data_IF_639380545725
#
_entry.id   IF_639380545725
#
_cell.length_a   1.000
_cell.length_b   1.000
_cell.length_c   1.000
_cell.angle_alpha   90.00
_cell.angle_beta   90.00
_cell.angle_gamma   90.00
#
_symmetry.space_group_name_H-M   'P 1'
#
loop_
_entity.id
_entity.type
_entity.pdbx_description
1 polymer ?
#
# COMPACT_ATOMS: atom_id res chain seq x y z
N UNK A 1 8.60 41.99 -3.25
CA UNK A 1 8.84 41.04 -2.78
C UNK A 1 7.63 39.84 -2.25
N UNK A 2 7.15 39.08 -2.69
CA UNK A 2 6.65 38.11 -2.74
C UNK A 2 7.00 37.24 -2.57
N UNK A 3 7.38 36.62 -1.29
CA UNK A 3 7.38 35.00 -1.06
C UNK A 3 5.94 34.55 -1.74
N UNK A 4 6.26 33.69 -3.03
CA UNK A 4 5.47 32.64 -3.12
C UNK A 4 5.69 31.12 -2.90
N UNK A 5 4.76 30.33 -2.32
CA UNK A 5 4.74 28.92 -1.42
C UNK A 5 4.82 28.20 -2.83
N UNK A 6 6.24 27.87 -3.43
CA UNK A 6 6.37 26.55 -4.38
C UNK A 6 6.41 25.26 -3.65
N UNK A 7 5.10 24.90 -3.39
CA UNK A 7 5.11 23.24 -3.09
C UNK A 7 5.54 23.19 -4.34
N UNK A 8 6.98 22.14 -4.34
CA UNK A 8 7.66 21.56 -5.10
C UNK A 8 6.87 19.78 -4.92
N UNK A 9 5.65 19.16 -6.03
CA UNK A 9 5.30 18.01 -5.65
C UNK A 9 6.18 17.36 -6.30
N UNK A 10 7.50 17.00 -5.80
CA UNK A 10 8.42 15.56 -6.25
C UNK A 10 8.05 14.80 -6.21
N UNK A 11 6.97 14.13 -7.22
CA UNK A 11 6.89 12.54 -7.48
C UNK A 11 8.20 12.08 -7.50
N UNK A 12 8.88 11.32 -6.70
CA UNK A 12 9.56 10.57 -6.97
C UNK A 12 9.02 9.46 -6.82
N UNK A 13 9.29 9.00 -8.05
CA UNK A 13 8.84 7.08 -8.71
C UNK A 13 10.16 6.93 -8.00
N UNK A 14 9.48 6.38 -6.57
CA UNK A 14 9.85 5.38 -5.46
C UNK A 14 9.75 3.77 -6.75
N UNK A 15 10.79 3.16 -7.74
CA UNK A 15 10.84 2.66 -8.01
C UNK A 15 10.88 1.16 -6.72
N UNK A 16 10.12 0.76 -6.25
CA UNK A 16 9.46 0.29 -5.60
C UNK A 16 9.79 -1.52 -5.94
N UNK A 17 11.21 -1.44 -6.08
CA UNK A 17 11.66 -3.39 -5.60
C UNK A 17 10.85 -3.47 -4.99
N UNK A 18 9.75 -4.93 -5.81
CA UNK A 18 8.95 -5.29 -5.08
C UNK A 18 9.95 -6.32 -4.18
N UNK A 19 10.91 -6.00 -3.58
CA UNK A 19 11.49 -7.20 -2.59
C UNK A 19 10.44 -7.69 -1.94
N UNK A 20 10.43 -8.97 -2.33
CA UNK A 20 9.57 -10.27 -0.62
C UNK A 20 9.74 -9.78 0.72
N UNK A 21 8.38 -9.43 1.16
CA UNK A 21 8.24 -8.84 2.44
C UNK A 21 8.43 -9.84 3.34
N UNK A 22 7.95 -11.05 2.98
CA UNK A 22 7.75 -12.39 4.30
C UNK A 22 9.12 -13.41 3.92
N UNK A 23 9.58 -14.09 4.48
CA UNK A 23 10.27 -15.32 4.07
C UNK A 23 9.07 -16.75 4.20
N UNK A 24 9.02 -16.84 2.94
CA UNK A 24 7.57 -18.04 3.38
C UNK A 24 8.47 -19.16 4.27
N UNK A 25 9.44 -19.89 4.07
CA UNK A 25 9.74 -20.80 5.25
C UNK A 25 9.65 -20.32 6.76
N UNK A 26 9.94 -19.36 7.16
CA UNK A 26 9.87 -18.17 8.68
C UNK A 26 8.42 -18.39 8.37
N UNK A 27 7.80 -18.34 7.81
CA UNK A 27 5.98 -18.29 7.93
C UNK A 27 5.64 -19.82 7.96
N UNK A 28 5.71 -20.83 6.74
CA UNK A 28 5.18 -21.95 7.12
C UNK A 28 6.05 -22.97 8.29
N UNK A 29 7.19 -22.11 8.98
CA UNK A 29 7.13 -22.75 10.26
C UNK A 29 6.74 -22.51 11.49
N UNK A 30 6.24 -21.05 11.58
CA UNK A 30 5.22 -19.96 12.42
C UNK A 30 3.89 -20.93 12.15
N UNK A 31 2.91 -21.24 11.25
CA UNK A 31 1.69 -21.63 11.24
C UNK A 31 1.87 -23.27 11.42
N UNK A 32 3.23 -23.85 11.08
CA UNK A 32 3.00 -25.01 11.48
C UNK A 32 3.13 -25.60 12.78
N UNK A 33 3.85 -24.83 13.39
CA UNK A 33 4.06 -25.03 14.76
C UNK A 33 2.59 -24.60 15.96
N UNK A 34 2.03 -23.54 15.24
CA UNK A 34 0.92 -22.83 15.97
C UNK A 34 -0.31 -24.32 15.36
N UNK A 35 -0.37 -24.85 14.40
CA UNK A 35 -1.10 -25.66 14.01
C UNK A 35 -1.07 -27.45 14.69
N UNK A 36 0.44 -27.50 15.29
CA UNK A 36 0.57 -28.81 16.02
C UNK A 36 0.23 -28.46 17.37
N UNK A 37 0.44 -27.11 17.79
CA UNK A 37 -0.50 -26.69 19.24
C UNK A 37 -1.89 -26.92 19.39
N UNK A 38 -2.67 -27.00 18.05
CA UNK A 38 -3.84 -26.45 18.24
C UNK A 38 -4.31 -25.67 17.94
N UNK A 39 -3.94 -24.32 17.96
CA UNK A 39 -3.56 -22.90 17.63
C UNK A 39 -4.17 -22.17 16.50
N UNK A 40 -4.98 -23.04 15.77
CA UNK A 40 -5.16 -22.49 14.50
C UNK A 40 -5.90 -21.13 14.28
N UNK A 41 -6.71 -20.51 15.41
CA UNK A 41 -6.83 -19.46 15.35
C UNK A 41 -5.88 -18.31 15.30
N UNK A 42 -4.86 -18.61 15.85
CA UNK A 42 -3.46 -17.98 16.01
C UNK A 42 -3.22 -17.84 14.74
N UNK A 43 -3.11 -19.02 14.09
CA UNK A 43 -2.59 -19.08 12.19
C UNK A 43 -3.47 -18.38 11.55
N UNK A 44 -4.51 -18.72 11.68
CA UNK A 44 -5.66 -17.29 10.75
C UNK A 44 -5.59 -16.12 10.62
N UNK A 45 -5.58 -15.60 11.92
CA UNK A 45 -5.05 -14.05 12.26
C UNK A 45 -3.84 -13.92 11.57
N UNK A 46 -2.49 -14.62 11.65
CA UNK A 46 -1.61 -14.24 11.43
C UNK A 46 -1.61 -14.24 9.85
N UNK A 47 -2.32 -14.99 8.95
CA UNK A 47 -2.60 -15.22 7.75
C UNK A 47 -3.29 -14.29 7.14
N UNK A 48 -4.28 -13.69 7.89
CA UNK A 48 -5.43 -12.58 7.16
C UNK A 48 -4.26 -11.07 7.51
N UNK A 49 -3.56 -11.08 9.05
CA UNK A 49 -2.52 -10.16 8.64
C UNK A 49 -1.50 -9.81 7.66
N UNK A 50 -1.03 -10.87 6.39
CA UNK A 50 -0.60 -10.47 5.35
C UNK A 50 -1.60 -10.89 4.36
N UNK A 51 -2.35 -11.12 4.34
CA UNK A 51 -3.73 -10.84 3.96
C UNK A 51 -4.13 -9.81 2.87
N UNK A 52 -4.08 -8.71 4.13
CA UNK A 52 -4.60 -7.78 4.13
C UNK A 52 -3.76 -5.98 4.79
N UNK A 53 -2.64 -6.44 4.35
CA UNK A 53 -1.55 -6.09 4.40
C UNK A 53 -1.03 -5.31 2.87
N UNK A 54 -1.33 -4.15 2.82
CA UNK A 54 -0.85 -3.23 1.51
C UNK A 54 0.49 -3.22 1.11
N UNK A 55 1.36 -3.73 1.77
CA UNK A 55 2.63 -3.64 1.62
C UNK A 55 2.82 -4.76 1.03
N UNK A 56 1.90 -6.25 1.26
CA UNK A 56 2.54 -7.29 0.96
C UNK A 56 2.32 -7.61 -0.66
N UNK A 57 3.48 -8.46 -1.05
CA UNK A 57 3.22 -8.94 -2.11
C UNK A 57 2.90 -9.97 -2.99
N UNK A 58 2.33 -9.93 -4.08
CA UNK A 58 0.88 -11.40 -4.41
C UNK A 58 1.60 -12.38 -4.10
N UNK A 59 3.28 -12.71 -3.67
CA UNK A 59 3.59 -14.07 -3.77
C UNK A 59 3.56 -13.90 -2.20
N UNK A 60 3.63 -12.76 -1.56
CA UNK A 60 3.24 -13.15 -0.14
C UNK A 60 2.18 -13.32 0.24
N UNK A 61 1.06 -13.18 -0.32
CA UNK A 61 -0.65 -13.41 -0.15
C UNK A 61 -0.63 -14.63 -0.99
N UNK A 62 0.07 -15.11 -1.80
CA UNK A 62 0.04 -16.87 -2.21
C UNK A 62 0.29 -17.57 -1.36
N UNK A 63 1.41 -17.32 -0.54
CA UNK A 63 2.25 -18.16 0.78
C UNK A 63 0.92 -18.51 1.72
N UNK A 64 0.06 -16.98 2.06
CA UNK A 64 -0.35 -17.53 3.48
C UNK A 64 -1.77 -17.97 2.84
N UNK A 65 -2.00 -17.85 1.43
CA UNK A 65 -3.11 -18.29 1.14
C UNK A 65 -2.86 -20.13 1.40
N UNK A 66 -1.72 -20.49 0.85
CA UNK A 66 -1.24 -21.78 0.54
C UNK A 66 -1.08 -22.45 2.12
N UNK A 67 -0.41 -21.73 3.27
CA UNK A 67 -0.50 -21.54 4.25
C UNK A 67 -1.93 -22.00 5.28
N UNK A 68 -3.25 -21.34 5.02
CA UNK A 68 -4.52 -21.15 5.10
C UNK A 68 -5.20 -22.64 4.80
N UNK A 69 -4.56 -22.48 3.42
CA UNK A 69 -5.54 -24.27 2.91
C UNK A 69 -4.40 -25.37 3.52
N UNK A 70 -3.54 -25.47 4.06
CA UNK A 70 -2.85 -26.57 4.81
C UNK A 70 -3.50 -26.75 5.85
N UNK A 71 -4.08 -25.68 6.57
CA UNK A 71 -4.72 -25.46 7.67
C UNK A 71 -6.20 -26.44 7.87
N UNK A 72 -6.78 -25.73 6.85
CA UNK A 72 -8.16 -26.61 7.04
C UNK A 72 -8.26 -27.93 6.41
N UNK A 73 -7.06 -28.55 5.29
CA UNK A 73 -6.85 -29.77 5.27
C UNK A 73 -6.85 -30.44 6.14
N UNK A 74 -5.93 -29.80 7.20
CA UNK A 74 -5.67 -30.77 8.42
C UNK A 74 -6.44 -30.79 9.50
N UNK A 75 -7.81 -30.04 9.21
CA UNK A 75 -9.20 -29.85 9.72
C UNK A 75 -9.97 -30.95 9.10
N UNK A 76 -9.58 -31.40 8.18
CA UNK A 76 -10.57 -32.15 6.85
C UNK A 76 -11.85 -31.32 6.36
N UNK A 77 -11.38 -30.38 6.36
CA UNK A 77 -12.40 -29.32 5.34
C UNK A 77 -11.78 -29.30 4.24
N UNK A 78 -11.88 -30.16 3.01
CA UNK A 78 -11.26 -29.78 1.80
C UNK A 78 -12.12 -29.17 0.80
N UNK A 79 -13.28 -28.45 1.34
CA UNK A 79 -13.97 -27.75 0.79
C UNK A 79 -13.25 -26.12 0.59
N UNK A 80 -13.07 -25.50 1.85
CA UNK A 80 -12.28 -24.20 2.71
C UNK A 80 -10.96 -24.41 1.97
N UNK A 81 -10.16 -25.63 1.88
CA UNK A 81 -8.76 -25.70 1.64
C UNK A 81 -8.89 -25.56 0.19
N UNK A 82 -9.70 -26.52 -0.47
CA UNK A 82 -9.50 -26.08 -2.59
C UNK A 82 -9.89 -24.30 -2.82
N UNK A 83 -10.70 -23.91 -1.82
CA UNK A 83 -11.27 -22.46 -2.36
C UNK A 83 -10.01 -21.88 -1.51
N UNK A 84 -9.16 -21.62 -1.05
CA UNK A 84 -7.96 -21.04 -0.35
C UNK A 84 -7.10 -21.27 -1.85
N UNK A 85 -6.57 -22.74 -2.15
CA UNK A 85 -5.53 -23.05 -3.28
C UNK A 85 -6.37 -22.00 -4.63
N UNK A 86 -7.26 -21.96 -5.03
CA UNK A 86 -7.78 -20.86 -5.82
C UNK A 86 -7.67 -19.22 -5.73
N UNK A 87 -8.07 -19.20 -4.49
CA UNK A 87 -7.37 -17.59 -3.71
C UNK A 87 -6.08 -17.77 -4.26
N UNK A 88 -5.32 -18.69 -3.46
CA UNK A 88 -3.69 -18.57 -4.26
C UNK A 88 -3.20 -18.45 -5.15
N UNK A 89 -4.02 -19.08 -6.16
CA UNK A 89 -3.54 -19.37 -7.78
C UNK A 89 -4.42 -17.32 -8.39
N UNK A 90 -5.35 -17.07 -8.01
CA UNK A 90 -5.87 -15.92 -8.52
C UNK A 90 -4.76 -14.78 -8.05
N UNK A 91 -4.34 -14.64 -7.15
CA UNK A 91 -3.11 -13.70 -6.04
C UNK A 91 -2.28 -13.51 -7.11
N UNK A 92 -1.23 -14.45 -7.02
CA UNK A 92 -0.35 -14.92 -7.93
C UNK A 92 0.21 -15.46 -9.19
N UNK A 93 -0.91 -15.53 -10.01
CA UNK A 93 -0.94 -16.42 -11.26
C UNK A 93 0.06 -15.52 -12.45
N UNK A 94 -0.36 -14.12 -12.13
CA UNK A 94 0.32 -13.20 -12.70
C UNK A 94 1.92 -13.08 -12.65
N UNK A 95 2.33 -13.23 -11.32
CA UNK A 95 3.72 -13.30 -10.82
C UNK A 95 4.55 -14.26 -12.24
N UNK A 96 5.69 -13.69 -12.58
CA UNK A 96 6.43 -13.73 -13.66
C UNK A 96 8.11 -14.76 -12.76
N UNK A 97 8.14 -14.15 -11.75
CA UNK A 97 9.44 -14.16 -11.07
C UNK A 97 8.84 -15.48 -10.46
N UNK A 98 7.98 -16.02 -9.79
CA UNK A 98 7.67 -17.27 -9.15
C UNK A 98 6.94 -18.15 -9.85
N UNK A 99 6.12 -18.14 -11.17
CA UNK A 99 5.59 -18.84 -11.69
C UNK A 99 6.01 -20.19 -11.61
N UNK A 100 6.74 -20.48 -12.19
CA UNK A 100 6.86 -22.49 -11.96
C UNK A 100 7.00 -22.93 -10.33
N UNK A 101 7.17 -22.50 -9.20
CA UNK A 101 6.64 -22.87 -8.24
C UNK A 101 5.55 -22.43 -7.59
N UNK A 102 4.93 -21.85 -7.99
CA UNK A 102 3.14 -21.22 -7.98
C UNK A 102 2.35 -22.50 -8.66
N UNK A 103 2.49 -22.52 -9.69
CA UNK A 103 2.04 -23.19 -10.64
C UNK A 103 1.89 -25.44 -9.71
N UNK A 104 3.33 -25.04 -9.45
CA UNK A 104 3.31 -26.65 -9.25
C UNK A 104 3.13 -26.98 -7.71
N UNK A 105 2.85 -25.79 -6.80
CA UNK A 105 2.27 -25.84 -5.25
C UNK A 105 0.72 -25.81 -5.16
N UNK A 106 0.38 -25.12 -6.56
CA UNK A 106 -1.43 -25.50 -6.39
C UNK A 106 -1.61 -26.70 -7.41
N UNK A 107 -0.91 -26.82 -8.49
CA UNK A 107 -1.07 -28.41 -8.76
C UNK A 107 -1.58 -29.41 -7.43
N UNK A 108 -0.20 -29.53 -7.27
CA UNK A 108 0.15 -31.06 -6.35
C UNK A 108 -0.45 -30.70 -4.29
N UNK A 109 -0.85 -29.82 -4.23
CA UNK A 109 -1.98 -29.57 -3.02
C UNK A 109 -2.85 -29.66 -3.86
N UNK A 110 -4.06 -29.78 -4.99
CA UNK A 110 -5.36 -29.83 -5.13
C UNK A 110 -4.95 -31.21 -5.53
N UNK A 111 -3.85 -31.93 -6.35
CA UNK A 111 -3.76 -33.57 -6.57
C UNK A 111 -3.74 -34.27 -5.02
N UNK A 112 -3.35 -34.00 -3.89
CA UNK A 112 -3.37 -34.56 -2.82
C UNK A 112 -4.60 -34.08 -2.37
N UNK A 113 -5.28 -33.14 -1.77
CA UNK A 113 -6.24 -32.71 -1.67
C UNK A 113 -7.07 -34.07 -2.39
N UNK A 114 -7.90 -33.96 -3.60
CA UNK A 114 -8.40 -34.91 -4.85
C UNK A 114 -8.05 -36.27 -4.41
N UNK A 115 -7.20 -36.76 -3.94
CA UNK A 115 -6.59 -38.38 -3.82
C UNK A 115 -7.24 -38.58 -1.96
N UNK A 116 -6.69 -37.65 -1.07
CA UNK A 116 -7.70 -37.69 -0.11
C UNK A 116 -9.08 -37.71 0.04
N UNK A 117 -9.86 -37.23 -0.54
CA UNK A 117 -11.33 -37.32 -0.79
C UNK A 117 -11.61 -38.54 -1.91
N UNK A 118 -10.32 -39.27 -2.94
CA UNK A 118 -11.04 -40.45 -3.31
C UNK A 118 -11.40 -39.60 -4.77
N UNK A 119 -11.75 -38.72 -5.30
CA UNK A 119 -11.99 -38.11 -6.14
C UNK A 119 -11.00 -38.40 -7.42
N UNK A 120 -11.69 -39.95 -8.07
CA UNK A 120 -10.47 -40.53 -9.08
C UNK A 120 -10.90 -39.74 -10.04
N UNK A 121 -11.23 -39.06 -10.96
CA UNK A 121 -11.46 -38.46 -12.65
C UNK A 121 -10.74 -37.17 -12.34
N UNK A 122 -10.67 -36.17 -10.53
CA UNK A 122 -9.77 -34.85 -10.72
C UNK A 122 -8.45 -35.19 -10.50
N UNK A 123 -8.23 -36.79 -9.48
CA UNK A 123 -6.97 -37.09 -9.39
C UNK A 123 -6.53 -37.57 -10.13
N UNK A 124 -6.85 -38.04 -11.17
CA UNK A 124 -6.25 -38.43 -12.60
C UNK A 124 -5.83 -37.65 -13.67
N UNK A 125 -6.68 -36.79 -13.92
CA UNK A 125 -6.23 -35.46 -14.54
C UNK A 125 -5.46 -34.75 -14.15
N UNK A 126 -4.88 -34.43 -12.94
CA UNK A 126 -3.94 -33.51 -12.32
C UNK A 126 -2.71 -34.30 -12.56
N UNK A 127 -2.83 -35.85 -11.86
CA UNK A 127 -2.06 -36.63 -12.14
C UNK A 127 -0.90 -36.32 -13.62
N UNK A 128 -1.78 -36.49 -14.74
CA UNK A 128 -1.11 -36.33 -15.64
C UNK A 128 -0.73 -35.27 -15.89
N UNK A 129 -1.16 -34.07 -15.52
CA UNK A 129 -0.36 -32.61 -15.43
C UNK A 129 1.34 -32.52 -14.97
N UNK A 130 1.56 -33.73 -13.81
CA UNK A 130 3.06 -33.42 -12.82
C UNK A 130 3.64 -34.15 -13.72
N UNK A 131 5.22 -33.13 -13.74
CA UNK A 131 6.31 -33.02 -14.81
C UNK A 131 7.34 -33.19 -14.15
N UNK A 132 8.63 -33.77 -14.28
CA UNK A 132 9.36 -33.68 -13.26
C UNK A 132 10.00 -32.00 -13.22
N UNK A 133 9.80 -31.02 -14.10
CA UNK A 133 10.16 -29.73 -13.60
C UNK A 133 9.55 -29.06 -12.74
N UNK A 134 7.68 -29.31 -12.65
CA UNK A 134 7.39 -29.29 -11.11
C UNK A 134 7.80 -29.86 -9.75
N UNK A 135 7.87 -31.48 -10.19
CA UNK A 135 8.78 -31.53 -9.21
C UNK A 135 10.04 -30.85 -8.48
N UNK A 136 10.85 -30.47 -8.96
CA UNK A 136 12.25 -29.20 -8.85
C UNK A 136 11.60 -27.96 -8.26
N UNK A 137 10.69 -27.55 -8.03
CA UNK A 137 10.21 -25.96 -7.98
C UNK A 137 9.28 -26.50 -6.87
N UNK A 138 9.45 -27.26 -6.01
CA UNK A 138 8.45 -27.82 -4.60
C UNK A 138 9.69 -28.09 -3.38
N UNK A 139 8.86 -27.84 -1.88
CA UNK A 139 9.71 -28.77 -1.01
C UNK A 139 9.44 -30.23 -0.96
N UNK A 140 10.90 -30.32 0.45
CA UNK A 140 11.28 -31.80 0.06
C UNK A 140 10.49 -32.38 0.60
N UNK A 141 8.98 -31.60 1.44
CA UNK A 141 8.03 -32.75 2.09
C UNK A 141 6.76 -32.84 1.16
N UNK A 142 6.51 -31.99 -0.03
CA UNK A 142 5.46 -31.91 -1.24
C UNK A 142 6.10 -32.92 -1.86
N UNK A 143 7.60 -32.91 -1.78
CA UNK A 143 8.11 -34.25 -2.93
C UNK A 143 7.72 -35.81 -2.25
N UNK A 144 8.35 -35.72 -0.63
CA UNK A 144 7.55 -36.72 0.40
C UNK A 144 6.07 -37.80 -0.10
N UNK A 145 5.44 -36.41 0.05
CA UNK A 145 3.77 -36.56 0.11
C UNK A 145 3.47 -37.47 -1.62
N UNK A 146 3.97 -36.23 -2.47
CA UNK A 146 3.47 -37.00 -3.68
C UNK A 146 4.77 -38.29 -4.47
N UNK A 147 5.68 -38.81 -3.57
CA UNK A 147 6.74 -40.18 -3.80
C UNK A 147 5.26 -40.98 -2.84
N UNK A 148 5.41 -40.58 -1.87
CA UNK A 148 4.16 -41.45 -1.21
C UNK A 148 2.47 -41.81 -1.90
N UNK A 149 2.19 -41.00 -2.57
CA UNK A 149 1.16 -41.44 -3.73
C UNK A 149 1.73 -42.29 -4.93
N UNK A 150 2.68 -41.72 -5.41
CA UNK A 150 3.05 -43.06 -6.07
C UNK A 150 3.25 -44.59 -5.61
N UNK A 151 3.75 -44.72 -4.70
CA UNK A 151 3.74 -45.76 -3.29
C UNK A 151 2.79 -46.57 -2.89
N UNK A 152 1.57 -45.59 -3.17
CA UNK A 152 0.21 -46.33 -2.75
C UNK A 152 -0.43 -46.58 -4.10
N UNK A 153 0.76 -46.32 -4.99
CA UNK A 153 -0.63 -46.39 -6.65
C UNK A 153 0.18 -47.94 -7.10
N UNK A 154 1.47 -47.75 -6.69
CA UNK A 154 2.56 -49.15 -7.21
C UNK A 154 1.73 -50.38 -6.27
N UNK A 155 1.52 -50.11 -5.29
CA UNK A 155 0.90 -51.15 -4.04
C UNK A 155 -0.78 -51.09 -4.75
N UNK A 156 -1.26 -50.31 -5.00
CA UNK A 156 -2.66 -50.67 -5.83
C UNK A 156 -2.53 -51.78 -7.05
N UNK A 157 -1.74 -51.58 -8.10
CA UNK A 157 -1.25 -52.46 -9.31
C UNK A 157 -0.72 -53.61 -8.11
N UNK A 158 -0.28 -54.02 -7.07
CA UNK A 158 0.05 -55.46 -6.89
C UNK A 158 1.96 -55.06 -7.44
N UNK A 159 2.52 -54.04 -7.72
CA UNK A 159 3.59 -53.87 -7.29
C UNK A 159 4.26 -53.39 -6.09
N UNK A 160 4.53 -54.46 -5.08
CA UNK A 160 4.72 -54.22 -4.16
C UNK A 160 6.75 -53.92 -4.21
N UNK A 161 7.35 -54.05 -4.86
CA UNK A 161 8.76 -53.90 -4.58
C UNK A 161 9.03 -52.53 -5.16
N UNK A 162 8.54 -51.60 -6.00
CA UNK A 162 8.19 -50.65 -6.44
C UNK A 162 7.74 -49.78 -5.53
N UNK A 163 6.63 -49.89 -4.76
CA UNK A 163 5.74 -49.42 -3.62
C UNK A 163 7.16 -49.25 -2.35
N UNK A 164 7.69 -50.44 -2.04
CA UNK A 164 8.38 -50.22 -1.00
C UNK A 164 9.46 -49.49 -1.49
N UNK A 165 10.06 -49.01 -2.23
CA UNK A 165 11.25 -47.83 -2.63
C UNK A 165 10.37 -46.90 -2.72
N UNK A 166 9.25 -46.19 -3.39
CA UNK A 166 8.91 -45.24 -3.02
C UNK A 166 8.71 -44.98 -1.44
N UNK A 167 8.28 -45.78 -0.40
CA UNK A 167 7.78 -45.44 0.70
C UNK A 167 9.52 -45.15 1.51
N UNK A 168 10.30 -45.66 0.47
CA UNK A 168 11.50 -45.64 1.82
C UNK A 168 12.10 -44.19 1.01
N UNK A 169 11.96 -44.06 -0.43
CA UNK A 169 12.51 -42.76 -0.69
C UNK A 169 11.50 -41.78 -0.02
N UNK A 170 10.43 -41.38 0.09
CA UNK A 170 9.70 -41.09 1.11
C UNK A 170 10.01 -40.53 2.33
N UNK A 171 10.30 -41.71 3.23
CA UNK A 171 11.14 -41.60 4.35
C UNK A 171 12.35 -40.76 4.45
N UNK A 172 12.86 -41.22 3.47
CA UNK A 172 14.23 -40.73 3.36
C UNK A 172 14.57 -39.17 2.94
N UNK A 173 13.68 -38.50 2.21
CA UNK A 173 13.21 -36.73 2.07
C UNK A 173 12.86 -36.65 3.45
N UNK A 174 12.19 -36.97 3.46
CA UNK A 174 10.88 -36.26 5.32
C UNK A 174 12.02 -36.55 6.53
N UNK A 175 13.12 -37.52 6.62
CA UNK A 175 14.00 -37.69 7.60
C UNK A 175 14.74 -36.74 8.38
N UNK A 176 15.38 -35.49 7.83
CA UNK A 176 15.90 -34.97 7.98
C UNK A 176 15.31 -33.48 8.17
N UNK A 177 13.90 -33.39 7.34
CA UNK A 177 13.48 -31.96 7.21
C UNK A 177 12.23 -31.93 8.21
N UNK A 178 11.26 -32.54 7.91
CA UNK A 178 10.37 -32.97 8.57
C UNK A 178 9.77 -34.15 9.21
N UNK A 179 10.19 -34.89 9.91
CA UNK A 179 10.30 -35.96 10.73
C UNK A 179 9.23 -36.20 11.59
N UNK A 180 8.64 -35.29 12.10
CA UNK A 180 7.20 -35.33 12.36
C UNK A 180 6.22 -35.64 11.58
N UNK A 181 6.44 -35.83 9.76
CA UNK A 181 5.63 -35.98 9.39
C UNK A 181 5.88 -37.78 8.99
N UNK A 182 6.84 -38.37 9.18
CA UNK A 182 7.19 -39.51 9.11
C UNK A 182 5.42 -40.44 9.13
N UNK A 183 5.06 -40.35 10.14
CA UNK A 183 3.66 -41.32 10.69
C UNK A 183 3.15 -41.62 9.05
N UNK A 184 2.29 -40.34 8.26
CA UNK A 184 2.05 -40.69 6.88
C UNK A 184 2.53 -41.70 6.22
N UNK A 185 3.30 -41.58 6.43
CA UNK A 185 4.33 -42.69 4.89
C UNK A 185 4.43 -44.15 5.85
N UNK A 186 4.89 -44.06 7.26
CA UNK A 186 4.65 -45.28 8.00
C UNK A 186 3.43 -46.18 7.90
N UNK A 187 2.07 -45.76 8.05
CA UNK A 187 1.49 -45.99 8.08
C UNK A 187 0.88 -46.81 6.54
N UNK A 188 1.25 -46.21 5.52
CA UNK A 188 1.49 -46.94 4.12
C UNK A 188 2.07 -48.27 4.42
N UNK A 189 3.54 -48.26 5.22
CA UNK A 189 3.97 -49.67 4.66
C UNK A 189 3.31 -50.86 5.77
N UNK A 190 2.42 -50.19 6.51
CA UNK A 190 1.58 -51.00 7.34
C UNK A 190 0.89 -51.90 6.30
N UNK A 191 -0.14 -50.95 5.91
CA UNK A 191 -0.80 -51.67 4.65
C UNK A 191 0.24 -52.14 3.75
N UNK A 192 1.33 -51.94 3.21
CA UNK A 192 1.60 -52.75 2.19
C UNK A 192 2.33 -54.29 2.63
N UNK A 193 2.89 -54.06 4.30
CA UNK A 193 3.15 -55.17 4.41
C UNK A 193 2.09 -56.31 4.71
N UNK A 194 0.96 -55.79 4.88
CA UNK A 194 -0.34 -56.77 5.01
C UNK A 194 -0.67 -57.17 4.31
N UNK A 195 -0.65 -56.60 3.09
CA UNK A 195 -0.96 -57.49 1.71
C UNK A 195 0.16 -58.35 1.53
N UNK A 196 1.82 -57.80 1.77
CA UNK A 196 3.15 -58.97 1.18
C UNK A 196 3.07 -60.03 2.50
N UNK A 197 1.74 -60.08 3.45
CA UNK A 197 1.76 -61.33 4.60
C UNK A 197 3.02 -60.82 5.18
N UNK A 198 3.94 -60.39 5.37
CA UNK A 198 4.92 -59.55 5.91
C UNK A 198 4.54 -59.10 7.70
N UNK A 199 3.66 -60.05 8.47
CA UNK A 199 3.30 -58.91 9.82
C UNK A 199 3.80 -58.67 10.69
N UNK A 200 5.30 -59.53 10.99
CA UNK A 200 5.98 -58.78 11.72
C UNK A 200 6.82 -57.22 11.36
N UNK A 201 7.20 -57.44 9.92
CA UNK A 201 7.27 -55.72 9.12
C UNK A 201 6.42 -55.01 9.48
N UNK A 202 4.92 -55.26 9.29
CA UNK A 202 4.04 -54.26 9.35
C UNK A 202 3.93 -54.06 10.76
N UNK A 203 3.91 -54.98 11.91
CA UNK A 203 3.36 -54.17 13.33
C UNK A 203 4.81 -53.12 13.65
N UNK A 204 6.33 -53.47 13.46
CA UNK A 204 7.10 -52.46 13.51
C UNK A 204 7.56 -51.38 12.97
N UNK A 205 6.50 -51.35 11.20
CA UNK A 205 6.34 -50.22 10.49
C UNK A 205 5.24 -49.39 11.38
N UNK A 206 4.16 -50.00 12.18
CA UNK A 206 3.42 -49.40 13.01
C UNK A 206 3.94 -49.00 14.72
N UNK A 207 4.82 -49.56 15.20
CA UNK A 207 5.59 -49.08 16.20
C UNK A 207 6.45 -47.88 15.77
N UNK A 208 7.23 -48.04 14.55
CA UNK A 208 8.00 -46.75 13.98
C UNK A 208 7.31 -45.59 14.26
N UNK A 209 5.88 -45.66 13.30
CA UNK A 209 5.16 -44.57 13.02
C UNK A 209 4.68 -43.60 14.44
N UNK A 210 4.58 -44.90 15.40
CA UNK A 210 3.35 -44.27 15.98
C UNK A 210 4.74 -43.71 17.40
N UNK A 211 6.11 -44.04 17.29
CA UNK A 211 6.77 -43.23 18.05
C UNK A 211 6.91 -42.25 17.53
N UNK A 212 6.87 -42.40 15.99
CA UNK A 212 7.51 -40.63 15.84
C UNK A 212 6.16 -39.36 15.70
N UNK A 213 4.97 -39.75 15.94
CA UNK A 213 4.08 -39.37 16.52
C UNK A 213 3.89 -38.81 17.96
N UNK A 214 4.63 -39.76 18.60
CA UNK A 214 4.37 -39.04 19.85
C UNK A 214 5.63 -38.40 20.67
N UNK A 215 6.38 -38.92 20.16
CA UNK A 215 8.32 -38.29 20.02
C UNK A 215 7.70 -36.19 19.33
N UNK A 216 7.14 -36.35 18.77
CA UNK A 216 6.76 -34.75 18.13
C UNK A 216 5.41 -34.44 19.09
N UNK A 217 4.60 -34.92 19.72
CA UNK A 217 3.45 -34.72 19.79
C UNK A 217 2.19 -34.48 18.70
N UNK A 218 2.16 -35.41 17.69
CA UNK A 218 1.57 -35.09 16.86
C UNK A 218 -0.10 -36.14 16.80
N UNK A 219 -0.72 -35.17 17.45
CA UNK A 219 -2.18 -35.91 17.82
C UNK A 219 -3.09 -36.41 16.36
N UNK A 220 -2.56 -35.28 15.62
CA UNK A 220 -3.49 -35.95 13.58
C UNK A 220 -2.86 -37.06 13.54
N UNK A 221 -1.50 -37.82 13.80
CA UNK A 221 -0.64 -38.81 13.70
C UNK A 221 -0.61 -40.08 14.56
N UNK A 222 -1.38 -39.99 15.46
CA UNK A 222 -1.47 -40.78 16.85
C UNK A 222 -3.23 -41.09 15.88
N UNK A 223 -3.86 -40.64 15.74
CA UNK A 223 -5.17 -41.01 14.78
C UNK A 223 -4.89 -41.77 13.66
N UNK A 224 -3.92 -41.22 12.80
CA UNK A 224 -3.93 -41.94 11.63
C UNK A 224 -3.19 -43.45 11.64
N UNK A 225 -2.26 -43.41 12.81
CA UNK A 225 -1.76 -44.71 13.31
C UNK A 225 -2.25 -45.74 13.62
N UNK A 226 -3.54 -45.27 14.46
CA UNK A 226 -4.37 -46.22 15.46
C UNK A 226 -5.26 -46.46 14.37
N UNK A 227 -5.78 -45.45 12.89
CA UNK A 227 -6.41 -46.15 11.88
C UNK A 227 -6.03 -47.21 11.07
N UNK A 228 -4.65 -47.28 10.67
CA UNK A 228 -3.77 -48.29 9.49
C UNK A 228 -3.65 -49.35 10.59
N UNK A 229 -3.10 -49.66 11.44
CA UNK A 229 -3.52 -50.83 12.44
C UNK A 229 -4.80 -51.76 12.67
N UNK A 230 -5.57 -50.61 12.92
CA UNK A 230 -7.09 -50.90 12.61
C UNK A 230 -7.46 -51.52 11.82
N UNK A 231 -7.42 -50.90 10.74
CA UNK A 231 -7.94 -51.66 9.58
C UNK A 231 -6.71 -52.91 8.84
N UNK A 232 -5.25 -52.83 9.56
CA UNK A 232 -4.52 -53.90 9.20
C UNK A 232 -5.04 -55.17 10.02
N UNK A 233 -5.37 -54.91 11.49
CA UNK A 233 -6.20 -56.00 11.85
C UNK A 233 -7.53 -56.60 11.61
N UNK A 234 -8.18 -55.85 10.82
CA UNK A 234 -9.21 -55.95 10.02
C UNK A 234 -9.24 -57.07 8.68
N UNK A 235 -8.16 -56.72 8.07
CA UNK A 235 -8.09 -57.22 6.82
C UNK A 235 -7.59 -58.63 7.32
N UNK A 236 -6.54 -59.46 8.23
CA UNK A 236 -6.03 -59.82 8.98
C UNK A 236 -7.29 -60.96 9.74
N UNK A 237 -8.60 -60.82 9.75
CA UNK A 237 -9.48 -60.97 10.36
C UNK A 237 -9.84 -60.76 11.79
N UNK A 238 -8.56 -60.48 12.42
CA UNK A 238 -8.34 -60.09 13.77
C UNK A 238 -9.49 -59.08 14.58
N UNK A 239 -10.69 -59.49 14.21
CA UNK A 239 -11.49 -58.62 14.75
C UNK A 239 -11.66 -58.05 15.84
N UNK A 240 -10.75 -58.91 17.23
CA UNK A 240 -10.98 -58.20 18.75
C UNK A 240 -10.08 -56.93 18.79
N UNK A 241 -8.40 -57.42 18.01
CA UNK A 241 -7.30 -56.26 18.28
C UNK A 241 -7.82 -55.14 17.44
N UNK A 242 -8.70 -55.17 16.40
CA UNK A 242 -9.14 -53.94 15.00
C UNK A 242 -10.49 -53.26 16.12
N UNK A 243 -11.43 -53.71 16.41
CA UNK A 243 -11.93 -53.43 17.67
C UNK A 243 -11.26 -52.39 18.75
N UNK A 244 -10.37 -53.16 19.04
CA UNK A 244 -9.69 -52.28 20.52
C UNK A 244 -8.96 -51.20 19.94
N UNK A 245 -8.32 -50.97 18.64
CA UNK A 245 -7.70 -49.57 18.00
C UNK A 245 -9.15 -48.88 17.83
N UNK A 246 -9.79 -49.43 17.07
CA UNK A 246 -11.08 -48.57 16.87
C UNK A 246 -11.62 -47.83 17.71
N UNK A 247 -11.51 -47.98 19.28
CA UNK A 247 -11.81 -47.20 20.54
C UNK A 247 -10.76 -46.27 20.73
N UNK A 248 -9.42 -46.68 20.64
CA UNK A 248 -8.39 -45.57 20.45
C UNK A 248 -8.74 -44.38 18.96
N UNK A 249 -9.46 -44.83 18.16
CA UNK A 249 -9.37 -43.79 17.03
C UNK A 249 -10.69 -42.94 17.40
N UNK A 250 -11.61 -43.65 18.05
CA UNK A 250 -12.97 -43.01 18.35
C UNK A 250 -12.50 -41.64 19.60
N UNK A 251 -11.61 -42.26 20.88
CA UNK A 251 -11.39 -41.07 21.63
C UNK A 251 -10.35 -40.34 21.21
N UNK A 252 -9.10 -40.66 20.29
CA UNK A 252 -8.22 -39.44 19.85
C UNK A 252 -9.22 -38.35 18.96
N UNK A 253 -10.01 -38.94 18.33
CA UNK A 253 -10.82 -38.35 17.31
C UNK A 253 -11.77 -37.11 18.28
N UNK A 254 -12.25 -37.62 19.23
CA UNK A 254 -13.17 -36.61 19.69
C UNK A 254 -12.57 -36.09 20.80
N UNK A 255 -10.85 -35.88 21.09
CA UNK A 255 -10.12 -34.92 21.57
C UNK A 255 -9.25 -33.69 20.59
N UNK A 256 -9.27 -34.39 19.31
CA UNK A 256 -8.81 -33.42 18.23
C UNK A 256 -10.13 -32.69 17.80
N UNK A 257 -10.96 -33.54 17.54
CA UNK A 257 -12.47 -32.31 17.52
C UNK A 257 -12.41 -31.05 16.44
N UNK A 258 -12.26 -31.81 14.83
CA UNK A 258 -11.53 -31.02 13.65
C UNK A 258 -12.58 -30.43 12.75
N UNK A 259 -14.02 -31.30 13.29
CA UNK A 259 -15.14 -30.71 12.49
C UNK A 259 -15.53 -29.33 13.24
N UNK A 260 -15.34 -29.46 14.87
CA UNK A 260 -15.76 -28.01 15.50
C UNK A 260 -15.00 -26.91 15.11
N UNK A 261 -13.88 -27.63 15.54
CA UNK A 261 -12.55 -26.22 15.49
C UNK A 261 -12.44 -25.68 14.32
N UNK A 262 -12.95 -26.68 12.76
CA UNK A 262 -12.78 -25.86 11.63
C UNK A 262 -14.34 -25.19 11.54
N UNK A 263 -15.03 -25.52 12.10
CA UNK A 263 -16.58 -24.57 12.28
C UNK A 263 -16.18 -23.34 12.71
N UNK A 264 -15.16 -23.43 13.76
CA UNK A 264 -15.20 -21.97 14.53
C UNK A 264 -14.26 -21.42 13.63
N UNK A 265 -13.51 -21.65 13.17
CA UNK A 265 -12.57 -21.14 12.57
C UNK A 265 -12.92 -20.63 11.08
N UNK A 266 -14.04 -21.17 10.69
CA UNK A 266 -15.09 -20.38 9.78
C UNK A 266 -15.84 -19.57 10.31
N UNK A 267 -15.99 -19.17 11.38
CA UNK A 267 -17.29 -18.20 11.65
C UNK A 267 -16.07 -16.94 12.03
N UNK A 268 -15.01 -17.20 12.77
CA UNK A 268 -14.38 -16.31 12.95
C UNK A 268 -13.38 -15.72 11.79
N UNK A 269 -13.39 -16.22 10.46
CA UNK A 269 -13.07 -15.81 9.28
C UNK A 269 -14.30 -14.36 8.77
N UNK A 270 -15.51 -15.32 9.38
CA UNK A 270 -16.96 -14.07 8.81
C UNK A 270 -16.87 -13.09 9.45
N UNK A 271 -16.53 -12.89 10.61
CA UNK A 271 -16.36 -12.06 12.36
C UNK A 271 -15.17 -10.77 11.44
N UNK A 272 -13.91 -11.24 11.29
CA UNK A 272 -13.04 -10.77 10.62
C UNK A 272 -13.31 -9.89 9.31
N UNK A 273 -13.89 -10.25 8.29
CA UNK A 273 -14.40 -9.70 7.37
C UNK A 273 -15.69 -9.14 7.17
N UNK A 274 -16.36 -9.34 8.17
CA UNK A 274 -17.68 -8.55 8.57
C UNK A 274 -16.99 -7.21 9.39
N UNK A 275 -15.75 -7.04 10.03
CA UNK A 275 -15.27 -6.34 10.99
C UNK A 275 -14.64 -5.17 9.86
N UNK A 276 -13.65 -5.69 8.95
CA UNK A 276 -12.82 -5.27 7.83
C UNK A 276 -13.86 -4.10 7.04
N UNK A 277 -14.84 -4.75 6.73
CA UNK A 277 -16.01 -4.29 6.05
C UNK A 277 -16.44 -2.89 6.84
N UNK A 278 -17.02 -3.36 7.82
CA UNK A 278 -16.95 -1.84 8.65
C UNK A 278 -16.36 -0.83 9.18
N UNK A 279 -14.89 -1.30 8.75
CA UNK A 279 -13.92 -0.30 9.08
C UNK A 279 -13.96 -0.11 7.52
N UNK A 280 -14.18 -0.43 6.45
CA UNK A 280 -13.97 0.29 5.28
C UNK A 280 -14.96 1.25 4.90
N UNK A 281 -16.33 0.76 5.27
CA UNK A 281 -17.94 1.63 5.01
C UNK A 281 -17.28 3.56 6.07
N UNK A 282 -16.90 2.85 7.62
CA UNK A 282 -16.58 3.87 8.18
C UNK A 282 -15.83 5.03 7.77
N UNK A 283 -14.58 4.13 7.40
CA UNK A 283 -13.52 5.44 6.06
C UNK A 283 -14.04 6.27 5.33
N UNK A 284 -14.47 5.12 4.48
CA UNK A 284 -15.65 6.06 3.04
C UNK A 284 -16.60 6.82 3.85
N UNK A 285 -17.19 6.70 4.51
CA UNK A 285 -18.51 7.90 4.75
C UNK A 285 -17.23 9.06 5.68
N UNK A 286 -16.41 9.23 6.22
CA UNK A 286 -15.42 10.06 7.00
C UNK A 286 -14.76 10.20 5.61
N UNK A 287 -14.45 9.73 4.76
CA UNK A 287 -13.50 10.73 3.15
C UNK A 287 -14.95 11.31 2.94
N UNK A 288 -15.80 10.98 2.48
CA UNK A 288 -17.34 11.79 2.10
C UNK A 288 -17.54 13.23 2.72
N UNK A 289 -17.31 12.88 4.08
CA UNK A 289 -17.76 14.31 5.02
C UNK A 289 -16.44 14.88 4.98
N UNK A 290 -15.21 14.75 4.84
CA UNK A 290 -14.21 15.53 4.78
C UNK A 290 -14.47 16.63 3.85
N UNK A 291 -14.83 15.87 2.25
CA UNK A 291 -15.42 16.40 0.86
C UNK A 291 -15.98 17.31 0.92
N UNK A 292 -17.22 16.95 1.81
CA UNK A 292 -18.16 17.85 1.66
C UNK A 292 -17.91 19.31 2.06
N UNK A 293 -16.98 19.10 3.55
CA UNK A 293 -16.59 20.22 4.30
C UNK A 293 -15.43 20.90 3.63
N UNK A 294 -14.02 20.58 2.82
CA UNK A 294 -13.93 20.54 1.81
C UNK A 294 -14.23 22.02 0.67
N UNK A 295 -15.65 21.06 0.32
CA UNK A 295 -16.32 21.95 -1.02
C UNK A 295 -17.40 23.01 -0.05
N UNK A 296 -17.53 22.88 0.97
CA UNK A 296 -18.10 24.33 1.44
C UNK A 296 -17.49 25.51 2.16
N UNK A 297 -15.98 24.45 2.26
CA UNK A 297 -15.08 25.83 2.56
C UNK A 297 -14.62 26.47 1.36
N UNK A 298 -14.24 25.86 0.24
CA UNK A 298 -14.39 26.17 -0.80
C UNK A 298 -15.04 27.22 -1.68
N UNK A 299 -16.93 27.17 -1.55
CA UNK A 299 -18.19 27.45 -1.84
C UNK A 299 -17.58 28.79 -1.21
N UNK A 300 -17.39 29.01 0.12
CA UNK A 300 -17.19 30.32 1.00
C UNK A 300 -16.22 31.43 0.42
N UNK A 301 -15.38 30.43 0.33
CA UNK A 301 -13.88 31.14 -0.03
C UNK A 301 -14.29 31.73 -1.50
N UNK A 302 -15.08 31.19 -2.53
CA UNK A 302 -15.50 32.25 -3.85
C UNK A 302 -16.81 32.83 -3.75
N UNK A 303 -17.52 33.01 -2.94
CA UNK A 303 -18.38 33.36 -2.04
C UNK A 303 -17.87 34.84 -1.93
N UNK A 304 -16.67 34.74 -0.61
CA UNK A 304 -15.75 36.11 -0.29
C UNK A 304 -15.12 36.86 -1.11
N UNK A 305 -14.64 35.95 -2.14
CA UNK A 305 -13.69 36.39 -2.79
C UNK A 305 -14.65 37.10 -3.67
N UNK A 306 -15.84 37.00 -4.55
CA UNK A 306 -16.36 37.45 -5.22
C UNK A 306 -16.84 38.77 -5.03
N UNK A 307 -17.28 38.73 -3.70
CA UNK A 307 -17.47 39.74 -2.53
C UNK A 307 -17.05 41.31 -2.65
N UNK A 308 -15.29 40.47 -2.59
CA UNK A 308 -14.27 41.45 -2.43
C UNK A 308 -14.16 42.11 -3.71
N UNK A 309 -13.93 41.64 -4.55
CA UNK A 309 -14.15 41.90 -5.76
C UNK A 309 -15.02 42.94 -6.47
N UNK A 310 -16.02 42.40 -6.02
CA UNK A 310 -17.33 43.62 -6.28
C UNK A 310 -17.11 45.23 -5.26
N UNK A 311 -16.70 44.90 -4.07
CA UNK A 311 -16.55 46.25 -3.18
C UNK A 311 -15.21 47.20 -3.85
N UNK A 312 -13.96 45.84 -4.61
CA UNK A 312 -12.98 46.45 -5.10
C UNK A 312 -13.67 47.52 -6.50
N UNK A 313 -14.13 47.21 -6.90
CA UNK A 313 -14.87 47.61 -8.52
C UNK A 313 -15.90 48.68 -7.90
N UNK A 314 -16.30 49.02 -7.08
CA UNK A 314 -17.28 49.87 -6.79
C UNK A 314 -16.52 51.08 -6.21
N UNK A 315 -15.33 51.00 -5.23
CA UNK A 315 -14.60 51.34 -5.02
C UNK A 315 -13.79 52.52 -6.14
N UNK A 316 -13.61 51.87 -7.21
CA UNK A 316 -12.88 52.42 -8.10
C UNK A 316 -13.78 52.80 -8.99
N UNK A 317 -15.06 52.88 -9.24
CA UNK A 317 -16.17 53.42 -9.78
C UNK A 317 -16.47 54.97 -9.52
N UNK A 318 -16.60 54.87 -7.73
CA UNK A 318 -16.44 55.93 -6.83
C UNK A 318 -15.39 57.16 -7.12
N UNK A 319 -13.75 56.47 -6.47
CA UNK A 319 -12.70 57.32 -7.12
C UNK A 319 -12.68 57.91 -8.33
N UNK A 320 -13.37 57.43 -9.35
CA UNK A 320 -13.27 57.50 -10.45
C UNK A 320 -14.18 59.00 -11.06
N UNK A 321 -15.25 58.45 -10.28
CA UNK A 321 -16.30 59.58 -10.02
C UNK A 321 -15.79 61.14 -9.45
N UNK A 322 -15.19 60.60 -8.39
CA UNK A 322 -14.54 61.56 -7.59
C UNK A 322 -13.68 62.94 -8.27
N UNK A 323 -12.72 61.74 -9.25
CA UNK A 323 -11.61 62.34 -9.71
C UNK A 323 -11.93 63.47 -10.73
N UNK A 324 -13.28 62.92 -11.17
CA UNK A 324 -14.28 63.69 -12.59
C UNK A 324 -14.62 64.79 -12.14
N UNK A 325 -15.08 65.27 -10.87
CA UNK A 325 -15.36 65.92 -10.27
C UNK A 325 -14.47 67.09 -9.98
N UNK A 326 -13.42 66.84 -9.12
CA UNK A 326 -12.15 67.42 -8.84
C UNK A 326 -11.47 67.99 -10.13
N UNK A 327 -11.61 66.90 -11.30
CA UNK A 327 -11.28 67.77 -12.27
C UNK A 327 -11.79 69.05 -12.98
N UNK A 328 -13.41 68.48 -12.96
CA UNK A 328 -14.43 69.83 -13.75
C UNK A 328 -14.51 70.81 -12.11
N UNK A 329 -14.04 70.72 -11.71
CA UNK A 329 -14.06 71.57 -10.22
C UNK A 329 -13.27 72.85 -10.62
N UNK A 330 -11.62 72.17 -10.80
CA UNK A 330 -10.17 72.70 -11.23
C UNK A 330 -10.39 73.45 -12.46
N UNK A 331 -11.19 72.68 -13.55
CA UNK A 331 -11.11 73.35 -14.91
C UNK A 331 -12.44 75.09 -15.00
N UNK A 332 -13.05 74.49 -14.01
CA UNK A 332 -14.04 76.00 -13.50
C UNK A 332 -13.28 77.40 -12.65
N UNK A 333 -12.16 76.57 -11.94
CA UNK A 333 -11.88 77.39 -11.14
C UNK A 333 -10.47 78.54 -11.95
N UNK A 334 -9.66 77.34 -13.18
CA UNK A 334 -9.27 77.83 -14.06
C UNK A 334 -9.58 78.65 -14.90
N UNK A 335 -10.48 78.57 -15.36
CA UNK A 335 -11.57 79.26 -16.37
C UNK A 335 -11.89 80.48 -15.85
N UNK A 336 -12.66 80.42 -14.28
CA UNK A 336 -12.72 81.87 -13.67
C UNK A 336 -11.91 82.54 -13.09
N UNK A 337 -10.78 81.93 -12.80
CA UNK A 337 -9.49 82.63 -13.11
C UNK A 337 -9.08 83.61 -14.19
N UNK A 338 -8.66 82.86 -15.35
CA UNK A 338 -8.97 83.50 -16.68
C UNK A 338 -9.53 84.48 -17.08
N UNK A 339 -11.07 84.44 -17.08
CA UNK A 339 -12.42 85.48 -16.86
C UNK A 339 -11.94 86.56 -15.89
N UNK A 340 -11.32 86.10 -14.95
CA UNK A 340 -11.13 87.55 -13.70
C UNK A 340 -10.19 88.50 -14.46
N UNK A 341 -9.18 88.77 -15.46
CA UNK A 341 -8.19 89.14 -16.14
C UNK A 341 -7.24 89.18 -15.15
N UNK A 342 -6.88 88.25 -14.26
CA UNK A 342 -5.72 87.92 -13.68
C UNK A 342 -4.50 87.61 -14.08
N UNK A 343 -4.03 89.02 -14.59
CA UNK A 343 -2.80 89.23 -15.82
C UNK A 343 -1.93 88.18 -15.44
N UNK A 344 -1.53 87.78 -17.30
CA UNK A 344 -0.17 87.41 -16.84
C UNK A 344 0.76 88.31 -16.29
N UNK A 345 1.77 88.03 -15.47
CA UNK A 345 2.58 88.31 -14.70
C UNK A 345 3.57 89.20 -15.51
N UNK A 346 3.56 90.51 -16.03
CA UNK A 346 4.55 90.76 -17.14
C UNK A 346 5.66 91.20 -16.27
N UNK A 347 6.95 90.52 -16.10
CA UNK A 347 8.21 90.57 -15.16
C UNK A 347 8.89 91.76 -15.36
N UNK A 348 8.69 92.71 -16.29
CA UNK A 348 9.31 93.50 -16.48
C UNK A 348 9.47 94.63 -15.63
N UNK A 349 7.77 94.86 -14.67
CA UNK A 349 7.86 95.66 -12.97
C UNK A 349 8.11 95.01 -11.82
N UNK A 350 8.81 93.49 -11.78
CA UNK A 350 9.20 92.62 -10.64
C UNK A 350 10.67 93.32 -10.54
N UNK A 351 11.49 93.90 -9.10
CA UNK A 351 12.17 94.53 -9.24
C UNK A 351 13.39 93.79 -9.47
N UNK A 352 13.73 92.64 -9.91
CA UNK A 352 14.76 92.11 -10.14
C UNK A 352 15.79 92.56 -11.01
N UNK A 353 16.96 92.73 -10.87
CA UNK A 353 18.06 93.11 -11.52
C UNK A 353 17.88 92.15 -12.52
N UNK A 354 19.06 93.20 -13.70
CA UNK A 354 19.10 92.33 -15.06
C UNK A 354 20.01 91.26 -15.06
N UNK A 355 20.58 90.81 -14.53
CA UNK A 355 21.30 89.81 -13.85
C UNK A 355 20.53 88.66 -13.32
N UNK A 356 19.09 88.77 -12.44
CA UNK A 356 18.49 88.09 -11.60
C UNK A 356 17.75 87.35 -12.98
N UNK A 357 17.22 88.18 -13.73
CA UNK A 357 16.09 88.07 -15.03
C UNK A 357 17.56 87.14 -15.68
N UNK A 358 18.59 87.21 -16.24
CA UNK A 358 19.33 86.34 -16.98
C UNK A 358 19.15 85.07 -16.00
N UNK A 359 19.13 84.91 -14.86
CA UNK A 359 19.54 83.74 -14.21
C UNK A 359 18.09 82.95 -14.19
N UNK A 360 17.29 83.45 -13.63
CA UNK A 360 15.71 83.07 -14.09
C UNK A 360 15.71 82.25 -15.36
N UNK A 361 15.68 83.26 -16.73
CA UNK A 361 15.42 82.36 -17.79
C UNK A 361 16.57 81.34 -17.82
N UNK A 362 17.96 80.70 -17.35
CA UNK A 362 18.44 79.84 -17.68
C UNK A 362 17.70 78.75 -16.40
N UNK A 363 17.67 79.13 -15.33
CA UNK A 363 16.84 78.26 -14.70
C UNK A 363 15.45 77.21 -15.20
N UNK A 364 14.30 78.14 -16.20
CA UNK A 364 13.32 77.83 -16.90
C UNK A 364 14.14 76.70 -17.63
N UNK A 365 15.35 76.98 -18.38
CA UNK A 365 15.69 76.23 -19.17
C UNK A 365 16.34 74.75 -18.73
N UNK A 366 15.70 74.59 -17.40
CA UNK A 366 16.57 73.25 -16.80
C UNK A 366 17.90 73.16 -16.47
N UNK A 367 18.75 74.18 -16.67
CA UNK A 367 19.99 74.55 -16.31
C UNK A 367 20.11 74.27 -14.77
N UNK A 368 21.41 73.82 -14.83
CA UNK A 368 21.72 73.41 -13.26
C UNK A 368 22.53 74.62 -12.23
N UNK A 369 22.80 75.39 -11.00
CA UNK A 369 23.03 76.69 -10.92
C UNK A 369 25.21 76.17 -11.33
N UNK A 370 25.66 75.69 -10.94
CA UNK A 370 27.08 75.00 -12.12
C UNK A 370 26.94 75.41 -13.27
N UNK A 371 26.02 74.87 -14.22
CA UNK A 371 26.06 75.59 -15.83
C UNK A 371 25.42 76.79 -15.76
N UNK A 372 24.51 77.14 -15.40
CA UNK A 372 24.08 78.80 -14.54
C UNK A 372 25.69 79.71 -14.37
N UNK A 373 26.40 79.55 -13.28
CA UNK A 373 27.54 80.06 -13.24
C UNK A 373 28.36 79.82 -14.36
N UNK A 374 28.71 78.91 -15.28
CA UNK A 374 29.68 78.79 -16.35
C UNK A 374 28.86 80.01 -17.48
N UNK A 375 27.81 79.76 -17.71
CA UNK A 375 27.16 80.37 -18.73
C UNK A 375 27.20 82.00 -18.66
N UNK A 376 27.09 82.11 -17.65
CA UNK A 376 27.54 83.73 -16.52
C UNK A 376 28.56 84.17 -16.47
N UNK A 377 29.72 83.14 -16.65
CA UNK A 377 31.03 83.60 -15.45
C UNK A 377 30.99 84.10 -14.95
N UNK A 378 29.93 83.34 -13.35
CA UNK A 378 30.15 83.36 -12.22
C UNK A 378 30.31 82.13 -11.14
N UNK A 379 30.47 82.20 -10.14
CA UNK A 379 30.59 81.40 -9.07
C UNK A 379 29.33 80.49 -9.26
N UNK A 380 29.30 79.07 -8.51
CA UNK A 380 27.60 78.54 -8.39
C UNK A 380 27.38 79.01 -6.80
N UNK A 381 28.07 79.16 -6.09
CA UNK A 381 27.21 79.98 -4.77
C UNK A 381 27.33 81.36 -5.02
N UNK A 382 27.51 82.27 -6.19
CA UNK A 382 26.86 83.49 -6.37
C UNK A 382 26.06 83.13 -7.05
N UNK A 383 25.46 82.50 -7.90
CA UNK A 383 24.32 81.78 -8.54
C UNK A 383 23.35 81.69 -6.93
N UNK A 384 23.34 80.78 -6.03
CA UNK A 384 22.52 80.13 -5.33
C UNK A 384 22.39 81.62 -4.59
N UNK A 385 23.17 82.32 -4.16
CA UNK A 385 22.79 83.66 -3.39
C UNK A 385 21.98 84.96 -4.58
N UNK A 386 22.00 84.75 -5.91
CA UNK A 386 20.59 85.26 -6.69
C UNK A 386 19.50 84.40 -6.72
N UNK A 387 19.52 83.37 -6.48
CA UNK A 387 18.17 82.54 -6.80
C UNK A 387 17.40 82.42 -5.15
N UNK A 388 18.24 82.70 -4.38
CA UNK A 388 17.48 83.11 -2.92
C UNK A 388 17.44 84.33 -2.98
N UNK A 389 17.80 85.40 -3.37
CA UNK A 389 17.65 86.72 -3.62
C UNK A 389 15.53 86.95 -4.58
N UNK A 390 15.95 86.18 -5.66
CA UNK A 390 14.45 85.69 -6.54
C UNK A 390 14.01 84.98 -5.76
N UNK A 391 14.08 84.14 -5.15
CA UNK A 391 12.80 83.57 -4.21
C UNK A 391 12.14 84.20 -3.25
N UNK A 392 12.96 85.52 -2.54
CA UNK A 392 12.53 85.85 -1.59
C UNK A 392 12.11 87.05 -2.39
N UNK A 393 11.91 87.46 -3.52
CA UNK A 393 11.54 88.56 -4.52
C UNK A 393 10.03 88.26 -5.02
N UNK A 394 10.34 87.13 -5.33
CA UNK A 394 8.99 86.62 -6.50
C UNK A 394 7.88 85.39 -5.58
N UNK A 395 8.29 85.72 -3.87
CA UNK A 395 7.55 84.27 -3.03
C UNK A 395 7.38 82.94 -3.62
N UNK A 396 8.68 82.98 -4.21
CA UNK A 396 8.00 81.38 -4.63
C UNK A 396 9.43 80.59 -3.32
N UNK A 397 8.92 79.34 -2.97
CA UNK A 397 9.57 78.17 -2.32
C UNK A 397 10.57 77.80 -2.72
N UNK A 398 10.76 77.33 -4.31
CA UNK A 398 11.15 76.09 -4.77
C UNK A 398 11.66 76.27 -6.12
N UNK A 399 12.74 75.77 -6.19
CA UNK A 399 13.19 75.40 -8.00
C UNK A 399 11.99 75.43 -8.69
N UNK A 400 11.48 74.31 -8.36
CA UNK A 400 10.01 73.39 -9.17
C UNK A 400 9.00 74.60 -9.23
N UNK A 401 9.05 75.52 -8.15
CA UNK A 401 7.79 76.65 -8.53
C UNK A 401 8.24 77.38 -9.37
N UNK A 402 9.53 77.97 -9.37
CA UNK A 402 10.18 79.11 -9.98
C UNK A 402 9.66 78.90 -11.36
N UNK A 403 10.30 77.23 -11.59
CA UNK A 403 10.02 76.62 -13.19
C UNK A 403 8.37 76.58 -13.32
N UNK A 404 7.72 76.58 -12.60
CA UNK A 404 6.57 76.17 -12.57
C UNK A 404 5.71 77.74 -13.01
N UNK A 405 5.88 78.41 -11.85
CA UNK A 405 5.51 79.90 -11.87
C UNK A 405 5.08 80.58 -13.32
N UNK A 406 6.21 80.84 -14.23
CA UNK A 406 7.06 81.22 -15.19
C UNK A 406 7.18 80.51 -16.48
N UNK A 407 6.95 79.42 -16.72
CA UNK A 407 6.35 78.39 -17.97
C UNK A 407 5.42 78.60 -18.82
#
# INVERSE_FOLDING_TARGET
MQKAFLVLFLHCCVLYSTAQSIDPLQLKRSISNLNDQHEYDKSILKLEEILNNDEATAYDRFQAYIQKSLTYKRLFNYTVALNNLTLAWDEARNDSLNAEEIKSRVLLERLFIYFDLQEHDQFDKLLKQVTDKNLQHVDQETLACYTSILGILAKRENDFESAEAYLDKAIALLKNESPKNLPNIYRVKVALYGQMNRHEDALKAYEKGLEYAEQYKMDIYRIVMFEAITKYYKDQGDYKNAFYYQLKVSDARTKYNANNVSGELTELEKELLDQRKNIELAHEKSSKLYLYVIAIILLLLILSLGKLLNVSKQKRVLVERENNHIRLEIEKLTNERDSLGLVKIDIASVGLTERQQEIVKLVQQGMTNKQIGNSLFISENTVKYHLKQIYDTLGVESRTDLRRAYA
#
